data_IF_337916333999
#
_entry.id   IF_337916333999
#
_cell.length_a   1.000
_cell.length_b   1.000
_cell.length_c   1.000
_cell.angle_alpha   90.00
_cell.angle_beta   90.00
_cell.angle_gamma   90.00
#
_symmetry.space_group_name_H-M   'P 1'
#
loop_
_entity.id
_entity.type
_entity.pdbx_description
1 polymer ?
#
# COMPACT_ATOMS: atom_id res chain seq x y z
N UNK A 1 31.72 -14.63 -11.08
CA UNK A 1 31.95 -15.15 -9.76
C UNK A 1 31.52 -14.11 -8.64
N UNK A 2 30.18 -14.40 -8.42
CA UNK A 2 29.56 -13.53 -7.30
C UNK A 2 30.51 -13.82 -6.06
N UNK A 3 30.74 -12.17 -5.79
CA UNK A 3 31.32 -11.83 -4.03
C UNK A 3 30.29 -12.22 -3.36
N UNK A 4 29.68 -12.82 -2.60
CA UNK A 4 29.20 -12.11 -1.11
C UNK A 4 29.36 -11.81 0.05
N UNK A 5 28.66 -11.42 1.09
CA UNK A 5 28.82 -11.27 2.09
C UNK A 5 28.70 -12.68 3.00
N UNK A 6 29.89 -13.42 3.40
CA UNK A 6 29.99 -14.33 4.14
C UNK A 6 29.42 -14.41 5.38
N UNK A 7 29.62 -13.43 6.41
CA UNK A 7 29.46 -13.27 7.63
C UNK A 7 29.52 -11.67 7.87
N UNK A 8 28.09 -11.54 8.70
CA UNK A 8 28.05 -10.36 9.85
C UNK A 8 28.27 -10.94 11.38
N UNK A 9 28.33 -9.53 11.93
CA UNK A 9 29.10 -9.24 13.16
C UNK A 9 28.28 -8.28 13.49
N UNK A 10 26.95 -8.40 14.42
CA UNK A 10 26.26 -7.13 15.09
C UNK A 10 26.91 -6.67 16.51
N UNK A 11 27.27 -5.81 16.70
CA UNK A 11 27.31 -5.46 18.13
C UNK A 11 26.72 -4.77 18.98
N UNK A 12 26.13 -6.00 20.13
CA UNK A 12 25.05 -4.87 20.72
C UNK A 12 25.07 -4.11 21.40
N UNK A 13 26.76 -3.60 22.06
CA UNK A 13 26.64 -2.76 22.78
C UNK A 13 26.23 -1.55 22.21
N UNK A 14 25.93 -0.64 21.42
CA UNK A 14 25.31 0.60 20.60
C UNK A 14 23.78 0.05 20.53
N UNK A 15 23.34 -0.91 21.13
CA UNK A 15 21.74 -1.11 20.43
C UNK A 15 21.06 -0.38 21.31
N UNK A 16 19.68 0.49 20.91
CA UNK A 16 18.65 0.82 21.67
C UNK A 16 17.79 -0.28 22.23
N UNK A 17 17.95 -1.77 22.34
CA UNK A 17 16.89 -2.42 22.38
C UNK A 17 17.01 -2.53 24.32
N UNK A 18 16.11 -1.47 25.07
CA UNK A 18 16.23 -2.04 26.60
C UNK A 18 16.05 -3.16 26.97
N UNK A 19 16.96 -3.84 27.92
CA UNK A 19 17.42 -5.23 28.48
C UNK A 19 16.01 -5.26 29.72
N UNK A 20 14.53 -5.04 29.18
CA UNK A 20 13.31 -5.42 29.69
C UNK A 20 12.89 -7.00 29.74
N UNK A 21 13.11 -7.34 30.95
CA UNK A 21 12.42 -8.75 31.14
C UNK A 21 11.85 -9.39 29.89
N UNK A 22 11.97 -10.80 29.64
CA UNK A 22 11.40 -11.66 28.62
C UNK A 22 10.05 -11.48 29.15
N UNK A 23 8.82 -11.97 28.64
CA UNK A 23 7.41 -12.18 28.57
C UNK A 23 7.08 -13.37 29.22
N UNK A 24 6.71 -13.73 30.30
CA UNK A 24 6.30 -14.92 31.19
C UNK A 24 5.62 -14.92 30.10
N UNK A 25 5.94 -16.63 29.39
CA UNK A 25 4.82 -16.97 28.44
C UNK A 25 3.70 -17.62 29.50
N UNK A 26 2.08 -16.62 29.55
CA UNK A 26 1.00 -17.56 30.31
C UNK A 26 0.73 -18.18 29.03
N UNK A 27 0.34 -19.37 29.19
CA UNK A 27 -0.36 -20.27 28.44
C UNK A 27 -1.76 -19.67 28.99
N UNK A 28 -2.14 -18.86 28.39
CA UNK A 28 -3.64 -19.01 28.44
C UNK A 28 -4.53 -19.62 27.04
N UNK A 29 -5.36 -20.07 27.25
CA UNK A 29 -6.20 -20.26 25.81
C UNK A 29 -6.57 -19.59 25.07
N UNK A 30 -6.04 -18.95 23.81
CA UNK A 30 -6.56 -17.39 23.34
C UNK A 30 -8.33 -18.27 23.25
N UNK A 31 -8.71 -16.76 23.30
CA UNK A 31 -10.31 -16.75 23.12
C UNK A 31 -10.49 -17.19 20.99
N UNK A 32 -11.19 -17.99 21.08
CA UNK A 32 -11.36 -18.35 19.34
C UNK A 32 -11.30 -17.08 18.72
N UNK A 33 -10.05 -16.95 18.13
CA UNK A 33 -9.87 -16.50 16.70
C UNK A 33 -11.15 -16.59 16.12
N UNK A 34 -12.43 -15.30 16.14
CA UNK A 34 -13.46 -15.17 15.76
C UNK A 34 -12.72 -16.01 13.44
N UNK A 35 -13.51 -17.17 13.83
CA UNK A 35 -13.51 -17.74 12.63
C UNK A 35 -13.91 -16.65 11.43
N UNK A 36 -12.97 -16.49 10.81
CA UNK A 36 -13.44 -15.63 9.40
C UNK A 36 -14.26 -16.59 8.83
N UNK A 37 -15.65 -15.99 9.05
CA UNK A 37 -16.93 -16.62 8.28
C UNK A 37 -16.98 -16.31 7.12
N UNK A 38 -16.61 -16.71 6.02
CA UNK A 38 -15.81 -16.81 4.91
C UNK A 38 -17.77 -16.05 4.31
N UNK A 39 -17.21 -14.18 4.46
CA UNK A 39 -18.32 -13.31 3.87
C UNK A 39 -17.97 -13.44 2.64
N UNK A 40 -18.94 -14.69 1.87
CA UNK A 40 -19.38 -14.91 0.82
C UNK A 40 -20.29 -13.33 0.44
N UNK A 41 -19.20 -12.36 -0.24
CA UNK A 41 -20.39 -11.37 -0.75
C UNK A 41 -20.57 -11.91 -1.67
N UNK A 42 -22.12 -12.04 -2.31
CA UNK A 42 -22.38 -12.72 -3.24
C UNK A 42 -21.67 -11.93 -4.91
N UNK A 43 -21.15 -12.78 -5.35
CA UNK A 43 -20.27 -12.62 -6.65
C UNK A 43 -20.95 -12.20 -7.52
N UNK A 44 -21.51 -11.26 -7.55
CA UNK A 44 -22.32 -10.24 -8.59
C UNK A 44 -20.98 -9.71 -9.48
N UNK A 45 -20.85 -10.88 -10.51
CA UNK A 45 -19.73 -10.38 -12.07
C UNK A 45 -20.54 -9.39 -12.42
N UNK A 46 -20.56 -7.99 -12.15
CA UNK A 46 -20.97 -7.30 -13.50
C UNK A 46 -19.57 -6.63 -14.18
N UNK A 47 -19.64 -6.92 -15.14
CA UNK A 47 -18.87 -6.18 -16.05
C UNK A 47 -18.09 -4.65 -16.14
N UNK A 48 -19.16 -3.69 -15.57
CA UNK A 48 -19.06 -2.57 -15.65
C UNK A 48 -18.92 -2.25 -14.07
N UNK A 49 -18.81 -3.17 -12.90
CA UNK A 49 -17.47 -3.05 -11.53
C UNK A 49 -15.96 -2.99 -12.35
N UNK A 50 -15.56 -3.80 -12.27
CA UNK A 50 -14.29 -4.48 -13.18
C UNK A 50 -13.79 -3.32 -14.01
N UNK A 51 -14.53 -2.77 -14.51
CA UNK A 51 -14.50 -1.53 -15.46
C UNK A 51 -14.06 0.11 -14.63
N UNK A 52 -15.42 -0.04 -13.45
CA UNK A 52 -14.77 1.56 -12.66
C UNK A 52 -13.43 1.17 -11.98
N UNK A 53 -12.82 0.11 -11.12
CA UNK A 53 -11.80 -0.18 -10.95
C UNK A 53 -10.93 -0.01 -11.23
N UNK A 54 -10.78 -0.11 -12.71
CA UNK A 54 -9.51 0.02 -13.73
C UNK A 54 -9.65 1.29 -14.16
N UNK A 55 -10.75 1.84 -14.31
CA UNK A 55 -10.44 3.32 -15.04
C UNK A 55 -9.96 3.77 -13.52
N UNK A 56 -10.50 3.48 -11.93
CA UNK A 56 -9.81 4.68 -10.80
C UNK A 56 -8.45 4.25 -10.87
N UNK A 57 -7.73 3.21 -11.26
CA UNK A 57 -6.34 2.91 -11.50
C UNK A 57 -5.93 3.38 -12.41
N UNK A 58 -6.30 3.47 -13.51
CA UNK A 58 -5.93 4.04 -14.87
C UNK A 58 -5.58 5.83 -14.15
N UNK A 59 -6.94 6.54 -13.71
CA UNK A 59 -6.76 7.83 -13.41
C UNK A 59 -5.85 7.91 -12.34
N UNK A 60 -5.72 6.98 -11.53
CA UNK A 60 -4.64 7.63 -10.55
C UNK A 60 -3.22 7.69 -10.94
N UNK A 61 -2.75 6.60 -11.50
CA UNK A 61 -1.63 6.73 -12.62
C UNK A 61 -1.34 7.97 -13.69
N UNK A 62 -2.50 8.34 -14.08
CA UNK A 62 -2.33 9.60 -14.94
C UNK A 62 -1.80 10.66 -14.35
N UNK A 63 -2.55 10.90 -12.80
CA UNK A 63 -2.50 11.88 -11.39
C UNK A 63 -1.38 11.88 -11.28
N UNK A 64 -0.35 10.79 -10.93
CA UNK A 64 0.62 10.33 -10.26
C UNK A 64 1.58 11.03 -11.33
N UNK A 65 1.43 10.66 -12.78
CA UNK A 65 2.53 10.80 -13.94
C UNK A 65 2.54 12.41 -13.79
N UNK A 66 1.45 12.85 -13.83
CA UNK A 66 1.42 14.67 -14.03
C UNK A 66 1.78 15.38 -13.25
N UNK A 67 1.75 14.97 -11.75
CA UNK A 67 2.72 15.32 -10.19
C UNK A 67 3.55 14.91 -11.03
N UNK A 68 4.57 13.90 -11.20
CA UNK A 68 6.02 13.75 -11.26
C UNK A 68 6.49 15.05 -12.28
N UNK A 69 5.88 14.73 -13.32
CA UNK A 69 6.30 15.99 -14.22
C UNK A 69 6.40 17.23 -13.87
N UNK A 70 5.22 17.63 -13.39
CA UNK A 70 5.12 19.21 -12.84
C UNK A 70 6.39 19.29 -11.60
N UNK A 71 6.26 18.42 -10.79
CA UNK A 71 7.67 18.06 -9.79
C UNK A 71 9.21 18.54 -10.41
N UNK A 72 9.11 17.74 -11.55
CA UNK A 72 10.33 17.39 -12.35
C UNK A 72 11.01 19.17 -13.14
N UNK A 73 9.36 19.92 -13.46
CA UNK A 73 9.71 20.77 -14.43
C UNK A 73 9.93 22.07 -13.21
N UNK A 74 10.22 21.44 -12.00
CA UNK A 74 9.68 22.65 -10.71
C UNK A 74 8.46 23.92 -10.74
N UNK A 75 7.66 23.21 -11.13
CA UNK A 75 6.66 24.10 -11.48
C UNK A 75 5.66 23.74 -9.75
N UNK A 76 4.41 25.01 -9.41
CA UNK A 76 3.63 24.60 -8.39
C UNK A 76 2.99 23.01 -8.62
N UNK A 77 2.86 22.64 -7.48
CA UNK A 77 2.14 21.39 -7.65
C UNK A 77 0.54 21.26 -6.61
N UNK A 78 -0.10 20.63 -6.65
CA UNK A 78 -1.44 20.33 -6.27
C UNK A 78 -1.09 19.23 -6.01
N UNK A 79 -1.37 18.86 -4.76
CA UNK A 79 -1.51 17.26 -4.41
C UNK A 79 -3.28 16.72 -4.12
N UNK A 80 -4.36 17.84 -3.96
CA UNK A 80 -5.33 17.82 -4.03
C UNK A 80 -6.14 17.11 -5.01
N UNK A 81 -5.84 16.51 -6.00
CA UNK A 81 -6.16 15.73 -7.34
C UNK A 81 -5.80 14.10 -6.69
N UNK A 82 -4.57 13.77 -6.33
CA UNK A 82 -3.87 12.94 -5.57
C UNK A 82 -4.81 12.05 -4.34
N UNK A 83 -4.65 13.35 -3.70
CA UNK A 83 -5.49 13.18 -2.68
C UNK A 83 -7.07 12.68 -2.60
N UNK A 84 -7.88 13.31 -3.64
CA UNK A 84 -9.35 12.69 -3.81
C UNK A 84 -9.08 11.15 -4.23
N UNK A 85 -8.13 11.05 -5.19
CA UNK A 85 -8.15 9.53 -5.68
C UNK A 85 -7.29 8.42 -5.00
N UNK A 86 -6.74 9.07 -3.94
CA UNK A 86 -6.60 8.32 -2.76
C UNK A 86 -7.69 7.65 -1.93
N UNK A 87 -8.60 8.72 -1.46
CA UNK A 87 -9.48 8.38 -0.42
C UNK A 87 -10.76 7.56 -1.45
N UNK A 88 -11.45 7.69 -2.99
CA UNK A 88 -11.51 6.62 -3.97
C UNK A 88 -11.01 5.43 -4.02
N UNK A 89 -9.74 5.26 -3.72
CA UNK A 89 -8.87 4.26 -3.55
C UNK A 89 -9.41 3.58 -2.19
N UNK A 90 -9.44 3.87 -1.19
CA UNK A 90 -9.73 3.28 -0.05
C UNK A 90 -11.10 3.18 0.24
N UNK A 91 -12.57 4.04 -0.94
CA UNK A 91 -13.58 3.60 -0.63
C UNK A 91 -13.98 2.17 -1.35
N UNK A 92 -13.47 2.17 -2.55
CA UNK A 92 -12.26 1.35 -3.41
C UNK A 92 -11.94 0.07 -2.17
N UNK A 93 -11.14 -0.07 -1.73
CA UNK A 93 -10.77 -1.06 -0.61
C UNK A 93 -11.90 -1.72 0.00
N UNK A 94 -12.66 -0.60 0.64
CA UNK A 94 -13.67 -1.57 1.72
C UNK A 94 -14.92 -1.98 0.98
N UNK A 95 -14.92 -2.10 -0.17
CA UNK A 95 -16.00 -2.46 -1.34
C UNK A 95 -15.74 -3.61 -1.97
N UNK A 96 -14.64 -3.74 -2.43
CA UNK A 96 -14.06 -4.64 -3.59
C UNK A 96 -12.34 -4.54 -3.78
N UNK A 97 -12.06 -5.29 -1.90
CA UNK A 97 -10.09 -5.26 -1.61
C UNK A 97 -9.65 -6.27 -2.68
N UNK A 98 -10.48 -7.41 -3.19
CA UNK A 98 -9.47 -8.35 -3.89
C UNK A 98 -9.62 -8.31 -4.93
N UNK A 99 -10.36 -7.29 -5.35
CA UNK A 99 -10.20 -6.81 -6.88
C UNK A 99 -9.20 -5.66 -6.83
N UNK A 100 -8.73 -4.98 -6.11
CA UNK A 100 -7.90 -3.63 -5.91
C UNK A 100 -6.69 -4.71 -5.70
N UNK A 101 -6.53 -5.87 -4.85
CA UNK A 101 -5.52 -6.78 -4.43
C UNK A 101 -5.20 -7.12 -6.04
N UNK A 102 -5.96 -7.32 -6.52
CA UNK A 102 -5.88 -8.19 -8.30
C UNK A 102 -4.75 -7.37 -8.95
N UNK A 103 -5.84 -5.79 -9.30
CA UNK A 103 -4.66 -4.78 -9.65
C UNK A 103 -3.79 -4.79 -9.04
N UNK A 104 -3.06 -4.60 -7.97
CA UNK A 104 -1.86 -4.39 -7.77
C UNK A 104 -0.68 -5.60 -8.18
N UNK A 105 -1.01 -6.67 -8.69
CA UNK A 105 -0.57 -8.00 -8.87
C UNK A 105 -0.11 -8.20 -10.47
N UNK A 106 -0.90 -6.67 -11.32
CA UNK A 106 -0.59 -6.27 -12.82
C UNK A 106 0.53 -6.14 -12.57
N UNK A 107 1.48 -6.44 -13.90
CA UNK A 107 2.97 -5.39 -14.01
C UNK A 107 3.16 -5.75 -15.45
N UNK A 108 2.84 -4.32 -15.60
CA UNK A 108 3.05 -4.26 -17.41
C UNK A 108 5.06 -3.72 -17.14
N UNK A 109 5.28 -4.46 -18.08
CA UNK A 109 6.94 -4.26 -18.75
C UNK A 109 7.88 -3.39 -18.31
N UNK A 110 6.79 -2.14 -19.35
CA UNK A 110 7.53 -0.84 -19.06
C UNK A 110 7.54 0.06 -18.40
N UNK A 111 6.46 -0.02 -17.03
CA UNK A 111 6.06 1.41 -16.48
C UNK A 111 6.53 0.92 -14.89
N UNK A 112 7.65 0.71 -14.81
CA UNK A 112 8.28 -0.02 -13.11
C UNK A 112 7.93 1.00 -12.30
N UNK A 113 8.65 2.20 -12.17
CA UNK A 113 8.07 3.06 -11.06
C UNK A 113 6.83 3.49 -10.18
N UNK A 114 6.08 3.90 -11.16
CA UNK A 114 4.73 4.27 -11.21
C UNK A 114 3.77 3.23 -10.43
N UNK A 115 3.85 2.04 -11.60
CA UNK A 115 2.99 0.98 -10.73
C UNK A 115 3.57 0.44 -9.59
N UNK A 116 4.87 0.48 -8.99
CA UNK A 116 5.38 0.18 -7.67
C UNK A 116 4.70 0.98 -6.84
N UNK A 117 5.25 2.51 -7.25
CA UNK A 117 4.09 3.27 -6.37
C UNK A 117 2.91 3.18 -6.03
N UNK A 118 1.85 3.04 -7.14
CA UNK A 118 1.13 1.89 -7.01
C UNK A 118 0.51 0.87 -6.33
N UNK A 119 1.53 0.33 -6.10
CA UNK A 119 1.05 -1.29 -5.93
C UNK A 119 0.95 -1.14 -4.24
N UNK A 120 2.35 -0.49 -4.03
CA UNK A 120 2.74 -0.23 -2.59
C UNK A 120 1.40 0.67 -1.59
N UNK A 121 0.58 1.57 -2.44
CA UNK A 121 -0.39 2.22 -2.02
C UNK A 121 -1.70 1.22 -1.50
N UNK A 122 -1.67 0.66 -2.75
CA UNK A 122 -3.10 -0.51 -2.11
C UNK A 122 -2.59 -1.62 -1.21
N UNK A 123 -1.19 -1.94 -1.29
CA UNK A 123 -1.03 -2.95 -0.08
C UNK A 123 -1.12 -1.98 1.38
N UNK A 124 -0.51 -0.83 1.04
CA UNK A 124 -0.45 -0.38 2.45
C UNK A 124 -2.12 0.62 3.18
N UNK A 125 -2.93 0.63 2.40
CA UNK A 125 -4.66 0.78 2.12
C UNK A 125 -5.10 -1.00 2.81
N UNK A 126 -4.61 -1.74 2.10
CA UNK A 126 -5.47 -3.06 2.34
C UNK A 126 -4.27 -3.49 3.98
N UNK A 127 -3.16 -3.34 4.30
CA UNK A 127 -2.58 -3.82 5.50
C UNK A 127 -3.26 -2.72 6.39
N UNK A 128 -3.28 -1.44 6.42
CA UNK A 128 -4.14 -0.83 7.38
C UNK A 128 -5.21 -0.95 7.65
N UNK A 129 -6.22 -1.71 6.58
CA UNK A 129 -7.57 -2.20 6.74
C UNK A 129 -7.35 -3.10 7.78
N UNK A 130 -6.48 -4.52 7.58
CA UNK A 130 -6.69 -5.37 8.09
C UNK A 130 -6.20 -4.70 9.72
N UNK A 131 -5.21 -4.36 10.03
CA UNK A 131 -5.03 -3.88 11.59
C UNK A 131 -6.07 -2.96 12.37
N UNK A 132 -7.16 -2.73 11.29
CA UNK A 132 -8.57 -1.99 12.00
C UNK A 132 -8.28 -0.63 11.84
N UNK A 133 -6.90 -0.06 11.35
CA UNK A 133 -6.86 1.60 11.60
C UNK A 133 -8.11 2.26 10.82
N UNK A 134 -8.11 3.68 11.35
CA UNK A 134 -9.51 4.16 10.68
C UNK A 134 -9.25 5.11 9.31
N UNK A 135 -10.36 5.34 8.67
CA UNK A 135 -10.57 5.54 7.07
C UNK A 135 -9.71 6.81 7.11
N UNK A 136 -9.31 8.00 8.28
CA UNK A 136 -8.64 9.00 7.55
C UNK A 136 -6.82 8.39 7.44
N UNK A 137 -6.85 7.80 8.50
CA UNK A 137 -5.17 7.09 8.10
C UNK A 137 -4.73 6.10 7.14
N UNK A 138 -5.94 5.25 6.67
CA UNK A 138 -5.61 4.74 5.33
C UNK A 138 -5.38 5.61 3.88
N UNK A 139 -6.69 6.86 4.14
CA UNK A 139 -6.50 7.66 3.10
C UNK A 139 -4.70 7.98 2.76
N UNK A 140 -4.42 8.60 4.12
CA UNK A 140 -3.21 9.81 4.22
C UNK A 140 -1.77 8.07 4.27
N UNK A 141 -2.31 6.89 4.20
CA UNK A 141 -1.02 5.38 4.29
C UNK A 141 -1.09 5.62 2.37
N UNK A 142 -2.54 5.36 1.74
CA UNK A 142 -2.57 5.36 0.42
C UNK A 142 -2.04 6.46 -0.64
N UNK A 143 -1.76 7.85 0.00
CA UNK A 143 -1.66 9.10 -0.66
C UNK A 143 0.07 8.87 -0.49
N UNK A 144 0.55 8.37 1.08
CA UNK A 144 2.24 8.46 1.07
C UNK A 144 2.30 7.56 0.25
N UNK A 145 1.90 6.33 0.04
CA UNK A 145 2.36 5.05 -0.76
C UNK A 145 2.45 5.57 -2.19
N UNK A 146 1.36 6.41 -2.81
CA UNK A 146 1.08 6.78 -4.44
C UNK A 146 2.72 8.03 -4.09
N UNK A 147 3.06 8.16 -3.53
CA UNK A 147 4.18 9.72 -3.02
C UNK A 147 5.48 8.77 -2.75
N UNK A 148 5.39 7.85 -2.36
CA UNK A 148 6.68 7.47 -1.67
C UNK A 148 8.12 7.66 -2.20
N UNK A 149 8.35 6.99 -3.57
CA UNK A 149 9.02 7.05 -3.80
C UNK A 149 9.39 8.23 -5.08
N UNK A 150 9.15 9.38 -5.00
CA UNK A 150 8.69 10.94 -5.86
C UNK A 150 10.48 10.97 -5.66
N UNK A 151 11.20 11.07 -4.48
CA UNK A 151 12.26 11.63 -4.35
C UNK A 151 13.64 10.71 -5.31
N UNK A 152 13.34 9.57 -5.31
CA UNK A 152 14.45 8.70 -6.04
C UNK A 152 13.56 8.80 -7.95
N UNK A 153 12.93 9.82 -8.17
CA UNK A 153 12.63 9.86 -9.38
C UNK A 153 13.32 11.31 -9.59
N UNK A 154 13.59 11.81 -8.73
CA UNK A 154 14.16 13.41 -9.09
C UNK A 154 15.78 12.66 -9.13
N UNK A 155 16.54 12.12 -8.90
CA UNK A 155 17.61 12.09 -9.01
C UNK A 155 18.58 11.26 -10.08
#
# INVERSE_FOLDING_TARGET
MARGVLRVRVDLSRSQLSQDKAPEATDKPGAPIPSMRAMQEPRVQGEGRELKIRRLYQEARELQGKFIRHLKAGEPIDITPLAAVAEEMVDTMFSHGDAMLCLARIRAKDAYLMEHSMNVAILLANFGRYLGLERNVLKELTLGGLLHDVGKIMT
#
